data_IF_951728448379
#
_entry.id   IF_951728448379
#
_cell.length_a   1.000
_cell.length_b   1.000
_cell.length_c   1.000
_cell.angle_alpha   90.00
_cell.angle_beta   90.00
_cell.angle_gamma   90.00
#
_symmetry.space_group_name_H-M   'P 1'
#
loop_
_entity.id
_entity.type
_entity.pdbx_description
1 polymer ?
#
# COMPACT_ATOMS: atom_id res chain seq x y z
N UNK A 1 19.64 18.86 27.92
CA UNK A 1 18.32 18.44 28.28
C UNK A 1 16.84 19.43 27.21
N UNK A 2 17.20 20.28 26.87
CA UNK A 2 16.32 21.60 26.08
C UNK A 2 15.89 20.83 24.77
N UNK A 3 17.23 20.80 23.91
CA UNK A 3 17.12 19.86 22.64
C UNK A 3 16.35 18.66 22.33
N UNK A 4 17.13 17.56 23.32
CA UNK A 4 16.41 16.75 23.20
C UNK A 4 14.33 15.90 23.74
N UNK A 5 14.09 17.33 24.76
CA UNK A 5 12.46 17.72 24.78
C UNK A 5 12.01 18.35 23.60
N UNK A 6 12.88 19.15 23.24
CA UNK A 6 12.48 19.60 21.77
C UNK A 6 12.24 18.58 20.72
N UNK A 7 13.04 17.72 20.77
CA UNK A 7 12.88 16.49 19.57
C UNK A 7 11.80 16.04 20.15
N UNK A 8 11.90 15.12 21.32
CA UNK A 8 10.63 14.63 21.55
C UNK A 8 9.33 15.10 21.67
N UNK A 9 9.32 16.29 21.91
CA UNK A 9 8.06 17.23 21.78
C UNK A 9 7.27 17.07 20.14
N UNK A 10 8.29 17.55 19.33
CA UNK A 10 7.80 17.32 17.70
C UNK A 10 7.52 16.29 17.40
N UNK A 11 8.39 14.94 17.88
CA UNK A 11 7.90 13.60 17.03
C UNK A 11 6.71 13.06 17.94
N UNK A 12 6.55 13.45 19.18
CA UNK A 12 5.29 13.12 19.58
C UNK A 12 3.94 13.73 18.98
N UNK A 13 3.98 15.02 18.63
CA UNK A 13 3.09 16.10 18.23
C UNK A 13 3.05 16.05 16.64
N UNK A 14 4.10 15.80 15.79
CA UNK A 14 4.04 15.98 14.62
C UNK A 14 4.38 14.74 13.96
N UNK A 15 4.98 13.78 13.99
CA UNK A 15 5.13 12.46 13.91
C UNK A 15 6.73 12.48 12.97
N UNK A 16 7.49 13.50 13.15
CA UNK A 16 8.42 14.20 12.55
C UNK A 16 9.80 14.04 13.10
N UNK A 17 10.75 13.70 12.68
CA UNK A 17 12.40 14.13 13.29
C UNK A 17 13.27 14.14 12.24
N UNK A 18 14.03 15.32 12.32
CA UNK A 18 14.82 16.04 11.50
C UNK A 18 16.37 15.17 11.88
N UNK A 19 16.86 15.48 10.96
CA UNK A 19 18.51 14.93 10.83
C UNK A 19 18.88 16.62 11.69
N UNK A 20 19.06 17.75 11.05
CA UNK A 20 19.12 19.09 11.91
C UNK A 20 17.77 20.25 12.02
N UNK A 21 17.76 20.39 13.41
CA UNK A 21 17.06 21.08 14.02
C UNK A 21 17.01 22.91 13.27
N UNK A 22 18.37 23.26 12.83
CA UNK A 22 18.55 24.47 12.66
C UNK A 22 19.12 24.31 11.29
N UNK A 23 18.32 24.44 9.99
CA UNK A 23 18.93 24.60 8.92
C UNK A 23 20.11 25.49 8.48
N UNK A 24 21.05 25.48 8.01
CA UNK A 24 21.58 26.22 6.71
C UNK A 24 21.09 26.92 6.21
N UNK A 25 21.39 28.70 6.21
CA UNK A 25 21.11 29.79 5.36
C UNK A 25 21.21 29.55 4.39
N UNK A 26 22.36 29.26 3.53
CA UNK A 26 22.70 29.09 1.99
C UNK A 26 23.25 27.45 1.68
N UNK A 27 23.05 27.53 0.12
CA UNK A 27 23.28 26.07 -0.13
C UNK A 27 24.90 25.51 -0.33
N UNK A 28 25.33 27.20 -0.38
CA UNK A 28 27.39 26.89 0.30
C UNK A 28 27.53 25.96 1.80
N UNK A 29 26.91 26.84 2.52
CA UNK A 29 26.91 26.03 3.97
C UNK A 29 26.20 24.45 3.81
N UNK A 30 25.18 24.52 3.21
CA UNK A 30 24.31 22.75 2.71
C UNK A 30 25.35 22.29 2.39
N UNK A 31 25.69 22.03 1.18
CA UNK A 31 27.12 21.74 0.76
C UNK A 31 28.13 20.79 1.24
N UNK A 32 28.71 22.03 2.72
CA UNK A 32 29.35 21.45 3.54
C UNK A 32 29.14 20.52 4.77
N UNK A 33 27.70 20.42 4.56
CA UNK A 33 27.02 19.45 5.80
C UNK A 33 26.98 17.55 5.25
N UNK A 34 27.88 16.96 6.16
CA UNK A 34 28.15 15.43 6.38
C UNK A 34 26.89 14.49 6.10
N UNK A 35 25.99 14.69 7.11
CA UNK A 35 24.70 14.15 7.19
C UNK A 35 23.51 15.56 6.10
N UNK A 36 22.71 14.57 5.13
CA UNK A 36 21.58 15.69 4.44
C UNK A 36 20.72 16.24 5.34
N UNK A 37 20.31 17.24 5.19
CA UNK A 37 18.97 17.64 5.43
C UNK A 37 17.85 16.79 5.22
N UNK A 38 17.34 16.47 6.50
CA UNK A 38 16.26 15.42 5.69
C UNK A 38 15.16 14.91 7.39
N UNK A 39 14.39 14.43 7.08
CA UNK A 39 13.76 13.93 7.98
C UNK A 39 12.41 12.28 7.93
N UNK A 40 12.52 12.17 8.99
CA UNK A 40 11.66 10.83 8.99
C UNK A 40 10.38 11.42 9.65
N UNK A 41 9.68 10.91 8.87
CA UNK A 41 8.01 11.18 8.95
C UNK A 41 7.00 9.81 8.68
N UNK A 42 5.96 10.17 10.00
CA UNK A 42 5.20 8.99 9.93
C UNK A 42 3.98 9.66 10.13
N UNK A 43 3.28 9.66 8.55
CA UNK A 43 2.09 10.21 8.49
C UNK A 43 0.95 10.10 9.23
N UNK A 44 0.89 9.04 9.87
CA UNK A 44 -0.36 8.30 10.80
C UNK A 44 -0.02 8.03 11.82
N UNK A 45 0.81 8.61 12.79
CA UNK A 45 1.54 8.74 13.99
C UNK A 45 0.36 8.77 14.73
N UNK A 46 -0.45 7.74 15.72
CA UNK A 46 -1.46 8.14 16.49
C UNK A 46 -1.53 9.23 17.76
N UNK A 47 -2.48 9.96 17.56
CA UNK A 47 -3.03 11.24 18.52
C UNK A 47 -4.01 10.65 19.21
N UNK A 48 -4.54 10.23 20.15
CA UNK A 48 -5.49 9.92 20.71
C UNK A 48 -5.93 11.29 21.45
N UNK A 49 -5.09 12.16 21.94
CA UNK A 49 -4.94 13.33 22.30
C UNK A 49 -6.34 14.68 21.09
N UNK A 50 -6.08 13.97 19.97
CA UNK A 50 -6.65 15.20 18.67
C UNK A 50 -8.14 14.18 18.47
N UNK A 51 -9.04 15.15 18.50
CA UNK A 51 -10.91 14.83 17.35
C UNK A 51 -10.32 14.93 16.04
N UNK A 52 -10.66 14.18 15.13
CA UNK A 52 -10.68 14.06 13.94
C UNK A 52 -11.91 14.92 13.19
N UNK A 53 -11.53 16.03 12.76
CA UNK A 53 -12.27 17.42 12.28
C UNK A 53 -13.29 17.11 10.38
N UNK A 54 -14.50 17.39 10.57
CA UNK A 54 -15.58 17.01 9.78
C UNK A 54 -15.61 18.01 8.55
N UNK A 55 -14.66 18.77 8.52
CA UNK A 55 -15.38 19.68 7.15
C UNK A 55 -13.65 19.77 6.49
N UNK A 56 -13.92 20.32 5.03
CA UNK A 56 -13.13 20.25 4.40
C UNK A 56 -11.86 20.97 4.33
N UNK A 57 -10.33 21.31 3.93
CA UNK A 57 -9.82 21.91 4.47
C UNK A 57 -9.09 22.82 3.87
N UNK A 58 -9.04 24.29 4.24
CA UNK A 58 -8.93 25.40 3.56
C UNK A 58 -7.39 25.53 2.53
N UNK A 59 -7.90 25.76 1.73
CA UNK A 59 -6.47 25.94 0.72
C UNK A 59 -6.08 27.38 0.29
N UNK A 60 -4.91 27.28 -0.05
CA UNK A 60 -4.53 28.90 -0.63
C UNK A 60 -5.24 28.52 -2.02
N UNK A 61 -5.95 30.47 -2.65
CA UNK A 61 -6.50 30.45 -3.98
C UNK A 61 -5.35 30.41 -4.86
N UNK A 62 -4.40 30.51 -4.51
CA UNK A 62 -2.90 30.34 -5.92
C UNK A 62 -2.65 28.89 -6.30
N UNK A 63 -3.06 28.62 -7.44
CA UNK A 63 -3.40 27.47 -8.06
C UNK A 63 -1.73 26.75 -8.19
N UNK A 64 -0.93 27.48 -8.40
CA UNK A 64 0.39 26.85 -7.85
C UNK A 64 0.78 26.45 -6.51
N UNK A 65 0.15 27.07 -5.83
CA UNK A 65 0.49 26.56 -4.06
C UNK A 65 -0.32 25.55 -3.38
N UNK A 66 -1.19 26.30 -3.69
CA UNK A 66 -2.59 25.35 -3.17
C UNK A 66 -2.31 24.70 -1.11
N UNK A 67 -1.29 25.37 -1.07
CA UNK A 67 -0.76 24.87 0.88
C UNK A 67 -2.37 24.86 1.28
N UNK A 68 -2.49 23.68 2.10
CA UNK A 68 -3.44 24.23 3.50
C UNK A 68 -2.83 25.46 4.31
N UNK A 69 -4.38 25.97 4.90
CA UNK A 69 -4.11 26.56 6.12
C UNK A 69 -3.72 26.03 7.37
N UNK A 70 -2.83 27.15 7.82
CA UNK A 70 -1.95 26.24 8.88
C UNK A 70 -1.53 27.55 9.80
N UNK A 71 -1.14 26.98 11.34
CA UNK A 71 -1.16 27.98 12.50
C UNK A 71 0.75 29.00 11.81
N UNK A 72 1.15 28.83 10.99
CA UNK A 72 2.45 29.52 10.68
C UNK A 72 1.54 30.74 9.49
N UNK A 73 0.36 30.97 9.11
CA UNK A 73 -0.09 31.96 8.19
C UNK A 73 -0.89 32.80 9.04
N UNK A 74 -0.22 34.08 8.96
CA UNK A 74 -0.74 35.58 9.09
C UNK A 74 -2.21 36.02 8.79
N UNK A 75 -2.90 36.44 9.99
CA UNK A 75 -4.48 36.42 9.96
C UNK A 75 -4.75 37.78 9.96
N UNK A 76 -5.58 38.71 9.19
CA UNK A 76 -6.21 39.77 9.17
C UNK A 76 -7.78 39.46 9.79
N UNK A 77 -8.07 39.44 11.05
CA UNK A 77 -9.80 39.10 11.12
C UNK A 77 -10.61 40.06 11.25
N UNK A 78 -10.08 41.34 11.07
CA UNK A 78 -10.96 42.54 10.78
C UNK A 78 -11.22 42.45 8.95
N UNK A 79 -10.43 42.35 7.92
CA UNK A 79 -10.37 42.30 6.92
C UNK A 79 -10.89 40.79 6.68
N UNK A 80 -11.39 39.60 7.36
CA UNK A 80 -11.22 38.06 7.31
C UNK A 80 -10.47 37.68 5.78
N UNK A 81 -8.97 38.20 6.04
CA UNK A 81 -8.15 37.56 5.51
C UNK A 81 -7.48 36.52 6.22
N UNK A 82 -6.59 35.87 5.21
CA UNK A 82 -5.01 35.15 5.35
C UNK A 82 -3.78 35.22 4.67
N UNK A 83 -2.69 35.33 4.98
CA UNK A 83 -1.47 35.25 4.16
C UNK A 83 -0.76 34.15 3.70
N UNK A 84 -0.32 33.14 2.63
CA UNK A 84 0.09 31.81 2.98
C UNK A 84 1.40 32.13 3.42
N UNK A 85 1.90 31.06 3.98
CA UNK A 85 3.17 31.57 4.59
C UNK A 85 4.13 30.94 3.76
N UNK A 86 3.69 30.24 2.59
CA UNK A 86 4.42 29.53 1.56
C UNK A 86 4.80 30.83 0.30
N UNK A 87 3.70 31.22 -0.02
CA UNK A 87 3.59 32.07 -1.54
C UNK A 87 3.21 33.33 -1.18
N UNK A 88 2.86 34.06 0.28
CA UNK A 88 2.48 35.69 0.15
C UNK A 88 1.13 35.64 -0.21
N UNK A 89 0.31 34.35 -0.97
CA UNK A 89 -1.10 34.94 -1.86
C UNK A 89 -2.23 35.41 -0.09
N UNK A 90 -2.94 36.67 -0.57
CA UNK A 90 -3.70 37.01 0.48
C UNK A 90 -4.67 36.01 -0.32
N UNK A 91 -5.84 35.06 0.91
CA UNK A 91 -6.58 34.67 0.78
C UNK A 91 -7.97 35.41 1.66
N UNK A 92 -9.31 35.03 0.86
CA UNK A 92 -10.65 35.27 1.64
C UNK A 92 -10.86 34.02 2.45
N UNK A 93 -11.32 34.09 4.15
CA UNK A 93 -11.61 33.18 4.37
C UNK A 93 -13.62 32.52 3.77
N UNK A 94 -13.19 31.46 3.51
CA UNK A 94 -14.69 30.63 3.26
C UNK A 94 -15.84 31.15 4.13
N UNK A 95 -17.15 30.98 3.64
CA UNK A 95 -18.46 31.56 4.40
C UNK A 95 -18.37 30.48 5.69
N UNK A 96 -18.33 29.88 6.06
CA UNK A 96 -18.04 29.13 7.12
C UNK A 96 -17.45 30.09 8.53
N UNK A 97 -16.67 30.52 8.39
CA UNK A 97 -15.59 31.21 8.71
C UNK A 97 -15.69 32.33 9.43
N UNK A 98 -17.40 32.96 8.36
CA UNK A 98 -17.71 34.41 8.47
C UNK A 98 -17.47 35.02 10.30
N UNK A 99 -17.68 34.17 10.99
CA UNK A 99 -17.59 34.36 12.63
C UNK A 99 -16.26 34.87 13.47
N UNK A 100 -15.16 34.05 12.56
CA UNK A 100 -13.78 34.10 13.16
C UNK A 100 -13.10 35.42 13.87
N UNK A 101 -12.78 34.91 14.66
CA UNK A 101 -11.80 36.65 15.90
C UNK A 101 -10.87 35.70 16.12
N UNK A 102 -10.23 36.94 17.00
CA UNK A 102 -9.06 35.68 17.88
C UNK A 102 -9.46 35.00 19.03
N UNK A 103 -10.65 35.10 19.67
CA UNK A 103 -11.14 34.33 20.87
C UNK A 103 -11.60 33.16 20.08
N UNK A 104 -11.92 33.44 18.62
CA UNK A 104 -13.21 32.24 17.84
C UNK A 104 -12.32 31.97 16.83
N UNK A 105 -11.06 31.04 17.39
CA UNK A 105 -10.05 30.83 15.87
C UNK A 105 -10.57 29.91 15.71
N UNK A 106 -10.42 28.59 14.23
CA UNK A 106 -10.51 27.60 13.90
C UNK A 106 -9.17 26.73 14.31
N UNK A 107 -9.94 25.42 13.99
CA UNK A 107 -9.12 24.43 14.86
C UNK A 107 -7.38 24.33 13.97
N UNK A 108 -7.50 24.24 12.90
CA UNK A 108 -5.92 24.57 12.01
C UNK A 108 -4.94 25.83 12.61
N UNK A 109 -5.79 26.97 13.26
CA UNK A 109 -5.00 27.98 13.67
C UNK A 109 -4.14 27.70 14.63
N UNK A 110 -4.83 26.65 15.64
CA UNK A 110 -4.48 26.94 16.86
C UNK A 110 -2.54 26.59 16.85
N UNK A 111 -1.86 26.87 17.31
CA UNK A 111 -0.27 26.30 17.47
C UNK A 111 -0.42 24.64 18.08
N UNK A 112 -1.28 24.19 18.77
CA UNK A 112 -0.97 23.09 19.39
C UNK A 112 -1.05 22.08 18.21
N UNK A 113 -2.52 22.46 16.97
CA UNK A 113 -2.70 21.47 15.94
C UNK A 113 -1.73 22.24 14.75
N UNK A 114 -0.76 21.82 14.90
CA UNK A 114 0.12 22.12 13.48
C UNK A 114 -0.15 20.84 12.86
N UNK A 115 -0.29 19.51 13.19
CA UNK A 115 -0.54 18.35 12.69
C UNK A 115 -2.01 18.00 13.31
N UNK A 116 -2.88 18.07 12.20
CA UNK A 116 -4.47 17.61 12.16
C UNK A 116 -5.42 16.92 11.08
N UNK A 117 -6.18 16.18 11.20
CA UNK A 117 -6.82 15.16 10.30
C UNK A 117 -8.46 16.16 9.83
N UNK A 118 -8.32 15.66 8.86
CA UNK A 118 -9.66 16.31 8.12
C UNK A 118 -10.51 14.81 7.55
N UNK A 119 -11.44 15.16 8.18
CA UNK A 119 -13.09 14.05 7.49
C UNK A 119 -13.78 14.96 6.39
N UNK A 120 -13.48 14.24 5.21
CA UNK A 120 -14.28 14.85 3.93
C UNK A 120 -15.58 14.22 3.92
N UNK A 121 -16.77 15.00 3.80
CA UNK A 121 -18.03 14.70 3.98
C UNK A 121 -18.45 14.35 2.79
N UNK A 122 -17.66 14.20 1.22
CA UNK A 122 -18.41 14.49 -0.05
C UNK A 122 -17.54 12.57 -0.92
N UNK A 123 -16.51 12.07 -0.04
CA UNK A 123 -15.86 10.90 -0.57
C UNK A 123 -16.67 10.00 -0.51
N UNK A 124 -16.82 9.18 -1.14
CA UNK A 124 -17.95 7.79 -1.31
C UNK A 124 -16.93 7.46 -0.64
N UNK A 125 -16.74 6.18 0.08
CA UNK A 125 -16.19 5.17 0.61
C UNK A 125 -15.95 3.60 -0.26
N UNK A 126 -14.78 3.34 -1.04
CA UNK A 126 -14.72 2.47 -1.50
C UNK A 126 -14.76 1.45 -0.50
N UNK A 127 -15.28 -0.43 -1.16
CA UNK A 127 -15.00 -1.27 0.14
C UNK A 127 -13.86 -1.79 0.06
N UNK A 128 -13.29 -2.08 1.33
CA UNK A 128 -12.36 -2.78 1.65
C UNK A 128 -11.65 -3.98 0.50
N UNK A 129 -10.98 -4.41 -0.03
CA UNK A 129 -10.59 -5.91 -0.65
C UNK A 129 -9.32 -6.11 -0.47
N UNK A 130 -9.93 -8.04 0.06
CA UNK A 130 -9.16 -8.79 0.47
C UNK A 130 -8.73 -9.89 -0.63
N UNK A 131 -8.24 -10.26 -1.05
CA UNK A 131 -7.64 -11.48 -2.10
C UNK A 131 -6.55 -12.41 -1.77
N UNK A 132 -6.78 -13.25 -1.02
CA UNK A 132 -6.07 -14.76 -0.38
C UNK A 132 -5.39 -14.89 -1.68
N UNK A 133 -4.20 -15.19 -1.53
CA UNK A 133 -3.29 -15.84 -2.74
C UNK A 133 -2.23 -17.27 -1.99
N UNK A 134 -2.93 -18.33 -2.37
CA UNK A 134 -2.72 -19.41 -0.72
C UNK A 134 -2.37 -20.62 -1.79
N UNK A 135 -0.85 -20.76 -1.43
CA UNK A 135 0.05 -22.05 -2.02
C UNK A 135 -0.03 -23.26 -0.94
N UNK A 136 -0.66 -24.26 -2.14
CA UNK A 136 -1.35 -25.74 -1.63
C UNK A 136 -0.30 -27.09 -1.87
N UNK A 137 1.14 -26.62 -2.12
CA UNK A 137 2.16 -26.90 -1.95
C UNK A 137 2.92 -27.34 -1.02
N UNK A 138 2.56 -27.45 0.01
CA UNK A 138 3.54 -27.77 1.49
C UNK A 138 2.70 -28.80 2.07
N UNK A 139 3.48 -29.56 3.40
CA UNK A 139 2.70 -30.17 4.34
C UNK A 139 1.72 -30.29 4.82
N UNK A 140 0.86 -31.18 5.34
CA UNK A 140 -0.58 -31.31 5.64
C UNK A 140 -1.01 -30.31 7.15
N UNK A 141 0.06 -30.86 7.48
CA UNK A 141 0.02 -29.86 9.01
C UNK A 141 0.14 -28.63 8.63
N UNK A 142 1.25 -27.44 8.24
CA UNK A 142 1.28 -26.78 7.72
C UNK A 142 0.10 -26.02 7.57
N UNK A 143 -0.27 -26.40 6.00
CA UNK A 143 -1.52 -26.13 5.25
C UNK A 143 -2.88 -25.87 6.14
N UNK A 144 -3.13 -27.08 6.85
CA UNK A 144 -3.91 -26.85 8.06
C UNK A 144 -4.06 -25.85 8.93
N UNK A 145 -2.49 -25.70 9.50
CA UNK A 145 -2.60 -24.59 10.29
C UNK A 145 -2.76 -23.05 9.67
N UNK A 146 -2.11 -22.95 8.56
CA UNK A 146 -2.95 -21.86 7.18
C UNK A 146 -4.32 -22.07 7.34
N UNK A 147 -4.81 -23.08 7.16
CA UNK A 147 -6.28 -23.05 6.67
C UNK A 147 -7.01 -22.35 8.09
N UNK A 148 -6.84 -22.61 9.52
CA UNK A 148 -7.40 -22.41 10.88
C UNK A 148 -6.71 -20.47 10.34
N UNK A 149 -5.66 -20.13 10.55
CA UNK A 149 -5.58 -18.60 10.25
C UNK A 149 -6.21 -18.20 9.50
N UNK A 150 -6.21 -18.37 8.86
CA UNK A 150 -7.35 -17.55 8.01
C UNK A 150 -9.04 -17.73 7.94
N UNK A 151 -9.19 -19.02 8.46
CA UNK A 151 -10.36 -18.91 9.11
C UNK A 151 -11.16 -17.71 10.06
N UNK A 152 -9.64 -18.04 11.42
CA UNK A 152 -9.87 -17.00 11.78
C UNK A 152 -10.36 -15.81 11.77
N UNK A 153 -9.06 -15.35 10.63
CA UNK A 153 -8.91 -13.60 10.43
C UNK A 153 -10.21 -13.66 9.18
N UNK A 154 -11.47 -14.53 8.72
CA UNK A 154 -12.38 -14.25 8.13
C UNK A 154 -13.03 -13.30 8.98
N UNK A 155 -13.41 -14.22 10.26
CA UNK A 155 -14.26 -13.50 10.93
C UNK A 155 -14.17 -12.09 12.17
N UNK A 156 -12.80 -11.58 11.50
CA UNK A 156 -12.12 -9.94 12.30
C UNK A 156 -12.72 -9.26 10.57
N UNK A 157 -12.44 -9.64 9.24
CA UNK A 157 -13.23 -9.00 8.11
C UNK A 157 -14.86 -7.79 8.56
N UNK A 158 -14.18 -6.54 8.26
CA UNK A 158 -15.79 -6.19 8.02
C UNK A 158 -16.86 -6.74 6.89
N UNK A 159 -18.12 -6.75 7.17
CA UNK A 159 -18.96 -7.28 6.84
C UNK A 159 -19.11 -7.20 5.30
N UNK A 160 -18.93 -5.71 4.95
CA UNK A 160 -18.91 -5.24 3.75
C UNK A 160 -17.67 -5.16 2.65
N UNK A 161 -16.82 -5.75 3.56
CA UNK A 161 -15.77 -5.91 2.70
C UNK A 161 -15.62 -7.34 1.58
N UNK A 162 -14.96 -6.88 0.85
CA UNK A 162 -14.90 -7.98 -0.44
C UNK A 162 -13.78 -8.48 -0.09
N UNK A 163 -14.25 -10.00 -0.49
CA UNK A 163 -12.76 -11.18 -0.02
C UNK A 163 -13.11 -12.09 -1.41
N UNK A 164 -11.67 -12.14 -2.16
CA UNK A 164 -11.35 -13.04 -2.88
C UNK A 164 -10.84 -14.36 -2.74
N UNK A 165 -10.47 -15.70 -3.39
CA UNK A 165 -9.73 -16.83 -3.31
C UNK A 165 -9.13 -17.27 -4.05
N UNK A 166 -7.87 -17.29 -4.52
CA UNK A 166 -6.78 -18.01 -5.64
C UNK A 166 -6.17 -18.68 -4.54
N UNK A 167 -6.09 -20.42 -4.89
CA UNK A 167 -5.15 -21.25 -4.87
C UNK A 167 -4.18 -21.68 -6.26
N UNK A 168 -3.00 -21.98 -5.57
CA UNK A 168 -2.30 -22.15 -6.56
C UNK A 168 -1.21 -23.53 -6.39
N UNK A 169 -0.22 -23.96 -7.12
CA UNK A 169 0.48 -25.17 -6.79
C UNK A 169 1.53 -25.24 -8.16
N UNK A 170 0.88 -26.51 -8.94
CA UNK A 170 1.33 -26.74 -10.26
C UNK A 170 0.63 -25.68 -11.20
N UNK A 171 -0.90 -25.75 -10.98
CA UNK A 171 -2.00 -24.88 -11.83
C UNK A 171 -2.37 -23.53 -10.58
N UNK A 172 -2.36 -22.42 -11.49
CA UNK A 172 -3.78 -21.56 -10.40
C UNK A 172 -5.04 -21.77 -10.82
N UNK A 173 -5.52 -21.86 -9.13
CA UNK A 173 -6.86 -21.82 -9.28
C UNK A 173 -7.77 -20.41 -9.53
N UNK A 174 -8.57 -19.58 -9.57
CA UNK A 174 -9.93 -19.01 -9.00
C UNK A 174 -10.89 -18.91 -8.89
N UNK A 175 -11.23 -18.94 -7.84
CA UNK A 175 -12.61 -19.25 -7.30
C UNK A 175 -13.66 -18.59 -7.53
N UNK A 176 -14.72 -19.01 -7.88
CA UNK A 176 -15.94 -18.09 -7.92
C UNK A 176 -17.15 -18.00 -6.46
N UNK A 177 -16.38 -17.18 -5.67
CA UNK A 177 -17.37 -17.40 -4.72
C UNK A 177 -18.85 -17.47 -4.09
N UNK A 178 -19.20 -16.46 -5.61
CA UNK A 178 -21.01 -16.67 -5.99
C UNK A 178 -21.41 -17.54 -6.13
N UNK A 179 -21.16 -19.13 -6.52
CA UNK A 179 -21.83 -19.92 -6.55
C UNK A 179 -22.84 -20.16 -5.76
N UNK A 180 -24.02 -20.36 -5.72
CA UNK A 180 -24.76 -21.74 -4.81
C UNK A 180 -24.70 -23.16 -5.21
N UNK A 181 -24.93 -24.27 -4.28
CA UNK A 181 -24.62 -25.51 -4.18
C UNK A 181 -23.54 -26.19 -5.22
N UNK A 182 -22.49 -25.78 -5.66
CA UNK A 182 -21.17 -26.02 -6.20
C UNK A 182 -20.09 -25.02 -6.02
N UNK A 183 -18.69 -25.22 -6.13
CA UNK A 183 -17.57 -24.58 -6.27
C UNK A 183 -17.13 -24.81 -7.05
N UNK A 184 -16.58 -23.24 -7.86
CA UNK A 184 -16.70 -24.06 -9.36
C UNK A 184 -15.10 -22.67 -9.35
N UNK A 185 -14.17 -23.35 -10.15
CA UNK A 185 -12.68 -22.64 -10.24
C UNK A 185 -12.10 -22.38 -11.46
N UNK A 186 -11.52 -21.00 -11.74
CA UNK A 186 -11.17 -21.20 -13.01
C UNK A 186 -9.60 -21.84 -13.34
N UNK A 187 -9.14 -22.56 -13.60
CA UNK A 187 -7.49 -23.01 -13.66
C UNK A 187 -7.10 -22.56 -15.00
N UNK A 188 -5.86 -22.21 -14.47
CA UNK A 188 -4.57 -21.72 -15.60
C UNK A 188 -3.31 -22.03 -15.23
N UNK A 189 -2.65 -22.79 -16.38
CA UNK A 189 -1.71 -22.88 -16.55
C UNK A 189 -0.24 -22.29 -16.08
N UNK A 190 0.21 -22.67 -14.63
CA UNK A 190 1.78 -22.03 -13.82
C UNK A 190 2.61 -21.89 -14.95
N UNK A 191 2.77 -22.29 -16.22
CA UNK A 191 3.75 -21.83 -17.16
C UNK A 191 3.76 -20.74 -18.06
N UNK A 192 2.95 -19.93 -17.54
CA UNK A 192 2.42 -18.51 -19.14
C UNK A 192 2.02 -17.92 -18.25
N UNK A 193 2.56 -16.27 -17.80
CA UNK A 193 1.83 -15.28 -17.90
C UNK A 193 0.60 -14.74 -18.73
N UNK A 194 0.13 -14.20 -17.82
CA UNK A 194 -1.34 -13.67 -18.55
C UNK A 194 -1.23 -12.06 -18.27
N UNK A 195 -2.20 -11.49 -18.74
CA UNK A 195 -2.15 -9.90 -18.86
C UNK A 195 -3.09 -9.57 -18.54
N UNK A 196 -3.51 -8.79 -17.64
CA UNK A 196 -4.62 -8.17 -17.25
C UNK A 196 -6.29 -8.14 -18.04
N UNK A 197 -5.95 -8.10 -19.25
CA UNK A 197 -6.56 -7.94 -20.32
C UNK A 197 -7.15 -9.37 -20.95
N UNK A 198 -6.12 -10.05 -20.98
CA UNK A 198 -6.33 -11.82 -20.85
C UNK A 198 -7.37 -12.21 -19.80
N UNK A 199 -7.17 -11.96 -18.36
CA UNK A 199 -7.60 -12.43 -17.39
C UNK A 199 -9.23 -12.21 -17.57
N UNK A 200 -9.50 -10.81 -17.77
CA UNK A 200 -10.78 -10.30 -18.20
C UNK A 200 -11.46 -10.66 -18.92
N UNK A 201 -10.87 -11.04 -19.98
CA UNK A 201 -11.20 -11.90 -20.86
C UNK A 201 -11.59 -13.63 -21.17
N UNK A 202 -10.60 -13.96 -19.97
CA UNK A 202 -11.25 -15.37 -20.13
C UNK A 202 -12.37 -15.63 -19.26
N UNK A 203 -11.91 -14.76 -18.18
CA UNK A 203 -13.03 -14.67 -16.79
C UNK A 203 -14.42 -14.07 -17.02
N UNK A 204 -14.61 -13.16 -18.60
CA UNK A 204 -15.28 -12.95 -18.58
C UNK A 204 -16.16 -11.58 -17.66
N UNK A 205 -15.18 -10.80 -17.03
CA UNK A 205 -14.90 -9.56 -16.18
C UNK A 205 -15.83 -8.53 -16.98
N UNK A 206 -16.61 -7.84 -16.34
CA UNK A 206 -17.14 -6.34 -16.89
C UNK A 206 -17.51 -6.37 -18.28
N UNK A 207 -18.10 -7.60 -18.90
CA UNK A 207 -19.23 -8.16 -20.02
C UNK A 207 -20.60 -7.89 -19.09
N UNK A 208 -20.70 -6.47 -19.45
CA UNK A 208 -22.42 -6.22 -19.65
C UNK A 208 -22.99 -7.07 -20.94
N UNK A 209 -23.72 -8.02 -20.49
CA UNK A 209 -24.61 -8.94 -21.16
C UNK A 209 -25.17 -8.35 -22.25
N UNK A 210 -25.03 -8.38 -23.27
CA UNK A 210 -25.41 -7.32 -24.78
C UNK A 210 -26.73 -7.72 -25.25
N UNK A 211 -27.84 -8.07 -24.09
CA UNK A 211 -29.18 -8.88 -24.34
C UNK A 211 -30.07 -7.51 -23.41
N UNK A 212 -29.79 -6.56 -23.92
CA UNK A 212 -31.32 -5.34 -23.10
C UNK A 212 -31.01 -4.40 -24.28
N UNK A 213 -30.83 -4.20 -25.69
CA UNK A 213 -31.21 -3.54 -26.54
C UNK A 213 -32.50 -3.48 -27.44
N UNK A 214 -33.64 -4.01 -26.22
CA UNK A 214 -35.28 -4.03 -27.07
C UNK A 214 -35.40 -3.14 -25.91
N UNK A 215 -36.42 -1.79 -25.98
CA UNK A 215 -37.60 -1.49 -26.11
C UNK A 215 -37.80 -0.90 -24.47
N UNK A 216 -37.30 -0.54 -23.58
CA UNK A 216 -38.25 0.55 -22.74
C UNK A 216 -37.82 1.50 -21.87
N UNK A 217 -38.01 2.66 -21.74
CA UNK A 217 -37.70 3.55 -21.22
C UNK A 217 -38.39 3.94 -19.42
N UNK A 218 -37.50 3.30 -18.65
CA UNK A 218 -38.16 3.39 -17.18
C UNK A 218 -36.82 4.31 -16.34
N UNK A 219 -37.47 4.80 -15.55
CA UNK A 219 -36.35 5.98 -14.80
C UNK A 219 -34.85 5.45 -13.66
N UNK A 220 -34.11 5.86 -13.75
CA UNK A 220 -32.70 5.34 -13.08
C UNK A 220 -32.72 4.88 -11.71
N UNK A 221 -32.75 3.49 -11.48
CA UNK A 221 -32.05 2.96 -10.20
C UNK A 221 -30.89 3.16 -10.14
N UNK A 222 -30.45 3.27 -8.94
CA UNK A 222 -28.80 3.52 -8.42
C UNK A 222 -28.29 2.11 -9.23
N UNK A 223 -27.10 2.58 -10.50
CA UNK A 223 -26.65 1.87 -10.99
C UNK A 223 -25.98 0.34 -10.38
N UNK A 224 -26.69 -0.57 -10.05
CA UNK A 224 -25.69 -1.62 -9.03
C UNK A 224 -24.68 -1.63 -9.67
N UNK A 225 -23.28 -1.67 -8.27
CA UNK A 225 -22.10 -2.34 -8.85
C UNK A 225 -22.10 -3.41 -9.71
N UNK A 226 -21.14 -3.67 -10.81
CA UNK A 226 -21.59 -4.79 -11.77
C UNK A 226 -20.69 -6.09 -10.67
N UNK A 227 -21.98 -6.83 -10.59
CA UNK A 227 -21.24 -8.53 -9.41
C UNK A 227 -20.32 -8.81 -9.94
N UNK A 228 -18.97 -9.00 -8.89
CA UNK A 228 -18.07 -9.47 -9.06
C UNK A 228 -18.01 -10.93 -8.60
N UNK A 229 -18.52 -12.02 -9.24
CA UNK A 229 -18.29 -13.36 -9.18
C UNK A 229 -17.32 -13.68 -8.48
N UNK A 230 -15.98 -13.38 -8.04
CA UNK A 230 -14.94 -13.43 -7.70
C UNK A 230 -14.38 -13.16 -6.40
N UNK A 231 -15.43 -11.79 -6.23
CA UNK A 231 -14.92 -10.87 -4.89
C UNK A 231 -16.22 -10.60 -4.25
N UNK A 232 -16.49 -11.05 -3.20
CA UNK A 232 -17.46 -11.43 -2.79
C UNK A 232 -17.74 -10.17 -1.45
N UNK A 233 -18.84 -10.12 -0.67
CA UNK A 233 -19.07 -9.34 0.51
C UNK A 233 -19.21 -10.35 1.34
N UNK A 234 -17.98 -10.20 2.46
CA UNK A 234 -17.75 -10.99 3.51
C UNK A 234 -19.38 -11.51 4.14
N UNK A 235 -19.90 -10.82 4.49
CA UNK A 235 -21.36 -11.25 5.26
C UNK A 235 -22.16 -12.36 4.02
N UNK A 236 -22.01 -12.22 2.24
CA UNK A 236 -22.21 -12.85 1.94
C UNK A 236 -22.16 -14.42 1.70
N UNK A 237 -20.54 -15.00 1.44
CA UNK A 237 -19.70 -15.67 1.31
C UNK A 237 -18.52 -16.24 2.56
N UNK A 238 -19.31 -15.88 3.80
CA UNK A 238 -18.51 -15.99 4.83
C UNK A 238 -18.12 -17.78 5.09
N UNK A 239 -19.99 -18.74 5.00
CA UNK A 239 -19.94 -20.04 5.31
C UNK A 239 -19.48 -20.59 4.06
N UNK A 240 -19.86 -20.13 3.16
CA UNK A 240 -19.02 -21.22 2.26
C UNK A 240 -17.51 -20.67 1.66
N UNK A 241 -16.85 -20.13 2.20
CA UNK A 241 -15.11 -19.34 1.99
C UNK A 241 -14.59 -20.43 3.21
N UNK A 242 -15.31 -20.13 4.17
CA UNK A 242 -14.73 -21.30 5.75
C UNK A 242 -15.00 -23.01 5.05
N UNK A 243 -15.95 -23.30 4.67
CA UNK A 243 -15.84 -24.41 4.27
C UNK A 243 -15.17 -24.75 2.90
N UNK A 244 -14.81 -24.16 2.12
CA UNK A 244 -14.44 -24.20 1.40
C UNK A 244 -12.68 -24.05 1.83
N UNK A 245 -12.16 -23.01 2.53
CA UNK A 245 -11.17 -23.26 3.37
C UNK A 245 -10.84 -24.41 3.82
N UNK A 246 -11.90 -25.07 4.54
CA UNK A 246 -11.58 -26.14 5.24
C UNK A 246 -11.37 -27.48 4.34
N UNK A 247 -11.63 -27.63 3.53
CA UNK A 247 -11.65 -28.60 2.50
C UNK A 247 -10.52 -28.88 1.26
N UNK A 248 -9.67 -27.48 1.80
CA UNK A 248 -8.74 -27.34 0.91
C UNK A 248 -7.36 -28.46 1.25
N UNK A 249 -6.69 -29.07 -0.39
CA UNK A 249 -5.99 -29.90 0.12
C UNK A 249 -4.88 -29.69 -0.55
N UNK A 250 -3.67 -30.79 -0.27
CA UNK A 250 -2.66 -30.54 -0.98
C UNK A 250 -2.71 -30.15 -2.16
N UNK A 251 -1.67 -29.38 -3.23
CA UNK A 251 -1.60 -29.70 -4.92
C UNK A 251 -1.59 -31.64 -5.11
N UNK A 252 -2.40 -31.61 -5.91
CA UNK A 252 -2.78 -33.28 -6.36
C UNK A 252 -1.60 -33.96 -7.55
N UNK A 253 -0.67 -32.99 -7.50
CA UNK A 253 0.64 -33.55 -8.41
C UNK A 253 1.05 -34.35 -7.79
N UNK A 254 2.18 -35.65 -7.72
CA UNK A 254 3.00 -36.11 -7.04
C UNK A 254 4.37 -36.03 -7.42
N UNK A 255 4.91 -35.66 -6.28
CA UNK A 255 6.61 -35.00 -6.09
C UNK A 255 7.50 -36.40 -6.21
N UNK A 256 8.36 -36.38 -7.00
CA UNK A 256 9.23 -37.52 -7.46
C UNK A 256 10.60 -37.70 -6.15
N UNK A 257 11.15 -38.74 -5.98
CA UNK A 257 12.28 -38.02 -5.30
C UNK A 257 13.17 -37.98 -5.56
N UNK A 258 13.92 -36.88 -4.95
CA UNK A 258 14.98 -36.11 -5.33
C UNK A 258 14.31 -34.28 -5.80
N UNK A 259 13.15 -34.34 -5.82
CA UNK A 259 12.34 -33.04 -6.55
C UNK A 259 11.61 -32.51 -5.54
N UNK A 260 11.46 -31.08 -5.87
CA UNK A 260 10.76 -30.00 -5.05
C UNK A 260 9.31 -29.86 -5.73
N UNK A 261 8.20 -30.11 -5.73
CA UNK A 261 6.77 -29.59 -5.87
C UNK A 261 6.76 -28.20 -6.78
N UNK A 262 6.12 -28.73 -8.01
CA UNK A 262 5.79 -27.69 -8.98
C UNK A 262 5.03 -26.30 -8.25
N UNK A 263 6.15 -25.25 -8.33
CA UNK A 263 4.98 -24.35 -7.30
C UNK A 263 5.32 -22.85 -8.40
N UNK A 264 3.94 -22.16 -9.40
CA UNK A 264 3.64 -21.18 -9.74
C UNK A 264 3.67 -20.21 -9.32
N UNK A 265 4.01 -19.49 -8.30
CA UNK A 265 3.77 -18.40 -7.65
C UNK A 265 4.17 -16.93 -8.17
N UNK A 266 4.81 -17.18 -8.97
CA UNK A 266 5.19 -15.64 -10.23
C UNK A 266 3.97 -15.35 -11.04
N UNK A 267 3.36 -16.84 -11.58
CA UNK A 267 1.41 -16.82 -11.77
C UNK A 267 0.87 -16.44 -11.46
N UNK A 268 0.69 -16.84 -10.62
CA UNK A 268 -0.66 -16.87 -9.67
C UNK A 268 -0.85 -15.69 -8.91
N UNK A 269 0.36 -14.74 -8.45
CA UNK A 269 0.95 -13.53 -8.10
C UNK A 269 0.31 -12.50 -9.26
N UNK A 270 0.76 -12.67 -10.63
CA UNK A 270 0.12 -12.06 -11.37
C UNK A 270 -0.61 -12.43 -12.31
N UNK A 271 -1.66 -12.74 -11.87
CA UNK A 271 -3.30 -13.24 -11.86
C UNK A 271 -3.59 -12.58 -11.15
N UNK A 272 -3.64 -12.42 -9.89
CA UNK A 272 -3.74 -11.76 -8.49
C UNK A 272 -3.84 -10.22 -9.05
N UNK A 273 -2.89 -9.87 -9.54
CA UNK A 273 -2.90 -8.29 -9.69
C UNK A 273 -3.47 -7.79 -11.22
N UNK A 274 -3.71 -9.09 -12.17
CA UNK A 274 -4.62 -8.84 -13.12
C UNK A 274 -5.96 -8.57 -12.85
N UNK A 275 -6.34 -9.61 -11.74
CA UNK A 275 -7.75 -9.16 -11.41
C UNK A 275 -8.34 -8.31 -11.10
N UNK A 276 -7.69 -7.79 -9.65
CA UNK A 276 -7.76 -6.71 -9.29
C UNK A 276 -7.70 -5.57 -9.85
N UNK A 277 -6.50 -5.23 -10.87
CA UNK A 277 -6.08 -4.06 -11.83
C UNK A 277 -7.64 -4.15 -13.24
N UNK A 278 -8.33 -5.27 -13.28
CA UNK A 278 -9.33 -4.93 -14.30
C UNK A 278 -10.94 -4.78 -13.70
N UNK A 279 -10.65 -5.25 -12.59
CA UNK A 279 -12.50 -5.34 -11.30
C UNK A 279 -12.31 -3.77 -10.76
N UNK A 280 -11.05 -3.81 -10.25
CA UNK A 280 -11.11 -2.64 -9.05
C UNK A 280 -9.61 -1.87 -8.83
N UNK A 281 -9.32 -0.85 -10.22
CA UNK A 281 -8.40 -0.22 -10.34
C UNK A 281 -8.31 0.88 -9.17
N UNK A 282 -7.20 1.22 -8.33
CA UNK A 282 -7.43 2.69 -7.90
C UNK A 282 -8.09 2.69 -6.45
N UNK A 283 -8.68 1.60 -6.13
CA UNK A 283 -8.93 1.20 -4.81
C UNK A 283 -8.34 0.76 -3.73
N UNK A 284 -8.47 0.68 -2.24
CA UNK A 284 -7.87 0.08 -1.21
C UNK A 284 -8.15 -1.64 -1.51
N UNK A 285 -7.14 -2.27 -1.79
CA UNK A 285 -7.02 -3.48 -2.29
C UNK A 285 -5.77 -4.11 -1.33
N UNK A 286 -6.21 -5.38 -1.00
CA UNK A 286 -4.90 -6.22 -0.48
C UNK A 286 -4.43 -7.61 -0.98
N UNK A 287 -3.69 -8.06 -1.77
CA UNK A 287 -3.17 -9.13 -2.35
C UNK A 287 -2.19 -9.57 -0.84
N UNK A 288 -2.96 -10.93 -0.37
CA UNK A 288 -2.50 -11.86 0.69
C UNK A 288 -1.97 -12.91 0.01
N UNK A 289 -0.37 -13.06 -0.13
CA UNK A 289 -0.05 -14.23 -0.95
C UNK A 289 1.02 -15.15 0.43
N UNK A 290 0.62 -16.34 0.54
CA UNK A 290 1.04 -17.14 1.59
C UNK A 290 1.92 -18.24 0.45
N UNK A 291 2.98 -18.39 1.57
CA UNK A 291 3.87 -19.58 0.55
C UNK A 291 4.80 -20.60 0.81
N UNK A 292 4.61 -21.97 1.28
CA UNK A 292 5.46 -22.91 2.01
C UNK A 292 6.60 -23.17 1.32
N UNK A 293 7.25 -22.50 0.38
CA UNK A 293 8.36 -22.58 -0.77
C UNK A 293 8.89 -21.72 -1.50
N UNK A 294 9.95 -22.08 -2.21
CA UNK A 294 10.62 -21.05 -3.56
C UNK A 294 9.65 -21.43 -4.68
N UNK A 295 9.00 -20.28 -5.79
CA UNK A 295 8.99 -20.66 -7.19
C UNK A 295 9.76 -21.72 -7.86
N UNK A 296 9.01 -22.51 -8.27
CA UNK A 296 9.67 -23.87 -8.95
C UNK A 296 9.56 -23.65 -10.69
N UNK A 297 8.58 -23.12 -10.81
CA UNK A 297 7.99 -23.16 -12.57
C UNK A 297 7.44 -22.28 -12.65
N UNK A 298 7.35 -21.55 -14.22
CA UNK A 298 6.89 -20.28 -14.81
C UNK A 298 7.38 -19.31 -14.44
N UNK A 299 7.21 -17.93 -15.20
CA UNK A 299 7.58 -16.70 -14.47
C UNK A 299 7.82 -16.49 -13.12
N UNK A 300 8.89 -15.76 -13.15
CA UNK A 300 9.33 -15.95 -11.40
C UNK A 300 9.78 -16.43 -10.31
N UNK A 301 10.13 -17.94 -11.66
CA UNK A 301 10.85 -18.91 -10.93
C UNK A 301 12.59 -18.38 -10.16
N UNK A 302 12.53 -18.96 -8.82
CA UNK A 302 13.82 -19.05 -8.12
C UNK A 302 14.61 -19.62 -8.15
N UNK A 303 14.50 -20.98 -8.32
CA UNK A 303 14.94 -22.29 -8.33
C UNK A 303 14.35 -23.35 -9.31
N UNK A 304 15.01 -24.28 -9.47
CA UNK A 304 14.97 -25.52 -10.59
C UNK A 304 14.47 -26.57 -9.58
N UNK A 305 13.64 -27.93 -10.32
CA UNK A 305 13.03 -28.81 -9.47
C UNK A 305 13.71 -29.48 -8.86
N UNK A 306 14.69 -29.71 -8.90
CA UNK A 306 15.88 -30.79 -8.53
C UNK A 306 16.75 -30.44 -7.43
N UNK A 307 16.44 -31.08 -6.21
CA UNK A 307 17.33 -30.97 -5.06
C UNK A 307 18.04 -30.88 -5.05
N UNK A 308 19.15 -31.61 -5.73
CA UNK A 308 20.47 -31.40 -6.14
C UNK A 308 21.42 -30.01 -6.24
N UNK A 309 20.37 -29.11 -6.66
CA UNK A 309 20.78 -27.69 -7.20
C UNK A 309 20.31 -27.17 -5.90
N UNK A 310 21.02 -26.65 -5.26
CA UNK A 310 20.44 -25.66 -4.15
C UNK A 310 19.92 -24.17 -4.35
N UNK A 311 19.18 -23.89 -3.54
CA UNK A 311 18.49 -22.39 -3.66
C UNK A 311 20.09 -21.32 -3.38
N UNK A 312 20.14 -19.73 -4.15
CA UNK A 312 20.68 -19.26 -4.33
C UNK A 312 21.38 -18.83 -3.21
N UNK A 313 22.57 -18.57 -2.76
CA UNK A 313 23.59 -17.85 -1.83
C UNK A 313 23.81 -16.36 -1.99
N UNK A 314 23.74 -15.71 -0.72
CA UNK A 314 24.88 -14.45 -1.57
C UNK A 314 26.37 -14.96 -1.63
N UNK A 315 27.41 -15.67 -1.29
CA UNK A 315 28.52 -15.86 -1.99
C UNK A 315 27.93 -16.19 -4.14
N UNK A 316 26.65 -17.28 -3.91
CA UNK A 316 26.12 -17.34 -5.27
C UNK A 316 26.04 -15.95 -6.28
N UNK A 317 25.28 -14.94 -5.39
CA UNK A 317 25.43 -13.74 -6.29
C UNK A 317 26.81 -13.22 -6.07
N UNK A 318 27.53 -12.78 -5.44
CA UNK A 318 29.01 -12.11 -5.90
C UNK A 318 29.57 -12.72 -7.13
N UNK A 319 29.56 -14.07 -7.24
CA UNK A 319 30.45 -15.25 -7.93
C UNK A 319 29.48 -14.71 -9.38
N UNK A 320 28.30 -14.13 -9.12
CA UNK A 320 27.56 -14.13 -10.56
C UNK A 320 26.56 -15.53 -11.07
N UNK A 321 26.66 -16.48 -10.37
CA UNK A 321 26.16 -17.84 -10.34
C UNK A 321 24.69 -18.37 -10.03
N UNK A 322 24.29 -17.22 -10.80
CA UNK A 322 22.75 -16.63 -10.72
C UNK A 322 21.47 -17.11 -11.22
N UNK A 323 21.52 -18.19 -12.19
CA UNK A 323 20.97 -18.70 -13.18
C UNK A 323 19.53 -17.64 -13.21
N UNK A 324 18.11 -17.74 -11.97
CA UNK A 324 17.07 -17.63 -12.07
C UNK A 324 16.76 -16.34 -11.77
N UNK A 325 17.62 -15.33 -10.80
CA UNK A 325 17.58 -14.33 -10.11
C UNK A 325 17.09 -12.98 -10.82
N UNK A 326 17.95 -12.87 -11.80
CA UNK A 326 17.66 -11.41 -12.47
C UNK A 326 16.33 -11.39 -13.35
N UNK A 327 15.84 -12.44 -13.51
CA UNK A 327 14.58 -12.60 -14.77
C UNK A 327 13.46 -13.15 -13.63
N UNK A 328 13.60 -13.34 -12.19
CA UNK A 328 12.66 -13.11 -11.66
C UNK A 328 12.44 -12.44 -10.78
N UNK A 329 13.52 -11.29 -10.56
CA UNK A 329 13.86 -9.85 -10.32
C UNK A 329 12.52 -8.89 -10.90
N UNK A 330 12.68 -8.94 -11.97
CA UNK A 330 12.37 -8.33 -13.15
C UNK A 330 10.92 -8.38 -13.42
N UNK A 331 10.48 -9.61 -13.11
CA UNK A 331 9.20 -10.12 -12.95
C UNK A 331 8.01 -9.75 -12.14
N UNK A 332 8.43 -9.64 -10.46
CA UNK A 332 8.17 -9.37 -9.96
C UNK A 332 8.15 -7.98 -9.54
N UNK A 333 9.06 -7.11 -10.51
CA UNK A 333 9.32 -5.80 -10.29
C UNK A 333 8.29 -5.19 -11.15
N UNK A 334 8.21 -5.90 -12.21
CA UNK A 334 6.42 -5.26 -13.21
C UNK A 334 5.50 -5.70 -12.41
N UNK A 335 5.36 -6.55 -11.54
CA UNK A 335 3.99 -6.95 -11.01
C UNK A 335 3.90 -5.87 -9.57
N UNK A 336 4.86 -4.95 -9.16
CA UNK A 336 5.03 -4.76 -7.69
C UNK A 336 4.41 -3.34 -8.55
N UNK A 337 5.12 -2.78 -9.69
CA UNK A 337 4.83 -1.31 -10.00
C UNK A 337 2.97 -1.21 -10.80
N UNK A 338 3.10 -2.65 -11.14
CA UNK A 338 1.52 -2.19 -11.56
C UNK A 338 0.63 -2.46 -10.58
N UNK A 339 0.73 -3.38 -9.32
CA UNK A 339 -0.32 -3.18 -8.24
C UNK A 339 -0.22 -1.62 -7.69
N UNK A 340 1.14 -1.42 -7.45
CA UNK A 340 1.56 0.36 -6.88
C UNK A 340 0.75 1.14 -7.82
N UNK A 341 0.58 0.62 -9.00
CA UNK A 341 -0.17 1.88 -10.14
C UNK A 341 -1.23 2.03 -9.69
N UNK A 342 -2.08 1.31 -9.40
CA UNK A 342 -3.53 0.70 -9.25
C UNK A 342 -3.99 1.06 -7.86
N UNK A 343 -3.13 1.29 -6.45
CA UNK A 343 -3.07 1.51 -5.10
C UNK A 343 -3.40 0.36 -4.72
N UNK A 344 -3.30 -0.77 -4.86
CA UNK A 344 -3.22 -2.10 -4.55
C UNK A 344 -2.05 -2.74 -3.25
N UNK A 345 -2.00 -3.39 -2.20
CA UNK A 345 -0.90 -3.76 -1.86
C UNK A 345 -0.49 -5.15 -1.62
N UNK A 346 0.20 -5.72 -1.58
CA UNK A 346 0.73 -6.86 -1.68
C UNK A 346 2.07 -7.40 -0.07
N UNK A 347 0.78 -8.03 0.16
CA UNK A 347 1.57 -9.06 1.42
C UNK A 347 2.55 -9.78 1.18
N UNK A 348 3.39 -10.73 1.51
CA UNK A 348 4.03 -12.18 1.65
C UNK A 348 3.70 -12.93 2.70
N UNK A 349 3.18 -13.90 2.92
CA UNK A 349 3.51 -14.86 4.48
C UNK A 349 4.29 -15.91 3.82
N UNK A 350 5.66 -15.94 3.94
CA UNK A 350 6.51 -16.95 3.69
C UNK A 350 7.30 -17.71 4.91
N UNK A 351 6.48 -19.44 4.74
CA UNK A 351 6.88 -19.96 6.17
C UNK A 351 7.75 -21.06 5.44
N UNK A 352 8.44 -21.78 5.58
CA UNK A 352 9.48 -22.51 4.43
C UNK A 352 11.11 -23.27 6.04
N UNK A 353 11.42 -23.87 5.91
CA UNK A 353 12.79 -24.52 6.40
C UNK A 353 13.94 -23.93 5.28
N UNK A 354 13.79 -23.84 4.13
CA UNK A 354 14.75 -23.42 3.28
C UNK A 354 14.09 -21.84 2.42
N UNK A 355 14.88 -21.68 2.17
CA UNK A 355 14.51 -19.77 1.61
C UNK A 355 13.51 -19.77 0.64
N UNK A 356 12.49 -18.95 0.80
CA UNK A 356 11.58 -18.94 -0.31
C UNK A 356 11.31 -18.24 -1.22
N UNK A 357 12.69 -17.20 -1.58
CA UNK A 357 12.60 -16.29 -2.80
C UNK A 357 12.02 -14.75 -2.53
N UNK A 358 11.89 -14.40 -1.44
CA UNK A 358 11.87 -13.01 -0.83
C UNK A 358 12.88 -12.05 -1.00
N UNK A 359 14.29 -12.35 -1.37
CA UNK A 359 14.92 -11.69 -2.32
C UNK A 359 14.49 -10.80 -3.96
N UNK A 360 14.15 -12.04 -4.67
CA UNK A 360 13.27 -11.52 -6.16
C UNK A 360 12.31 -10.89 -5.81
N UNK A 361 11.29 -11.19 -4.63
CA UNK A 361 10.04 -10.73 -4.70
C UNK A 361 9.66 -9.34 -3.46
N UNK A 362 10.80 -9.04 -3.01
CA UNK A 362 10.43 -7.71 -2.17
C UNK A 362 10.54 -6.93 -2.85
N UNK A 363 10.56 -6.27 -3.28
CA UNK A 363 10.05 -5.05 -4.29
C UNK A 363 8.28 -4.71 -4.09
N UNK A 364 7.69 -6.35 -4.26
CA UNK A 364 5.97 -6.52 -3.97
C UNK A 364 5.66 -5.79 -2.51
N UNK A 365 6.69 -5.84 -1.73
CA UNK A 365 6.38 -5.39 -0.41
C UNK A 365 6.43 -4.28 -0.30
N UNK A 366 7.82 -3.69 -0.19
CA UNK A 366 8.64 -2.67 -0.30
C UNK A 366 7.93 -1.68 -1.12
N UNK A 367 7.46 -1.71 -2.14
CA UNK A 367 7.01 -0.18 -2.66
C UNK A 367 5.59 0.04 -2.89
N UNK A 368 4.67 -1.09 -2.21
CA UNK A 368 3.24 -1.21 -2.29
C UNK A 368 3.11 -0.98 -0.46
N UNK A 369 3.93 -0.99 0.25
CA UNK A 369 3.75 -1.09 1.70
C UNK A 369 2.76 -1.95 2.13
N UNK A 370 2.72 -3.29 1.65
CA UNK A 370 3.15 -4.77 1.81
C UNK A 370 3.06 -5.42 3.31
N UNK A 371 3.08 -6.35 4.02
CA UNK A 371 3.92 -7.06 5.00
C UNK A 371 4.78 -7.80 4.58
N UNK A 372 5.73 -8.39 4.81
CA UNK A 372 6.34 -9.42 4.42
C UNK A 372 6.97 -10.36 5.80
N UNK A 373 6.16 -11.33 5.81
CA UNK A 373 6.71 -12.22 7.27
C UNK A 373 7.24 -13.36 6.77
N UNK A 374 8.29 -13.67 7.50
CA UNK A 374 9.27 -15.00 7.53
C UNK A 374 8.94 -15.92 8.43
N UNK A 375 9.00 -17.41 8.23
CA UNK A 375 8.66 -18.16 9.34
C UNK A 375 9.59 -19.07 9.26
N UNK A 376 9.56 -20.54 9.73
CA UNK A 376 9.77 -21.85 9.93
C UNK A 376 8.95 -23.01 9.23
N UNK A 377 7.63 -22.67 9.32
CA UNK A 377 6.20 -23.17 9.50
C UNK A 377 4.94 -22.03 9.72
N UNK A 378 3.86 -22.27 9.40
CA UNK A 378 2.52 -21.47 9.51
C UNK A 378 2.10 -22.35 10.28
N UNK A 379 2.27 -23.40 11.27
CA UNK A 379 2.03 -24.48 12.32
C UNK A 379 2.81 -23.95 13.54
N UNK A 380 3.14 -22.43 13.70
CA UNK A 380 3.96 -22.30 14.89
C UNK A 380 3.22 -20.72 15.71
N UNK A 381 3.05 -20.71 16.77
CA UNK A 381 2.40 -19.32 17.51
C UNK A 381 2.98 -18.33 17.33
N UNK A 382 4.50 -18.18 16.61
CA UNK A 382 5.14 -17.08 15.99
C UNK A 382 4.03 -16.38 14.48
N UNK A 383 3.68 -17.21 13.43
CA UNK A 383 2.96 -17.02 12.38
C UNK A 383 1.92 -16.46 12.94
N UNK A 384 1.07 -17.34 13.61
CA UNK A 384 -0.67 -17.28 14.30
C UNK A 384 -1.09 -15.73 14.59
N UNK A 385 0.27 -15.65 15.32
CA UNK A 385 -0.16 -14.37 16.39
C UNK A 385 0.62 -13.28 15.31
N UNK A 386 1.55 -13.26 14.21
CA UNK A 386 1.82 -11.76 13.56
C UNK A 386 0.69 -11.70 12.65
N UNK A 387 0.26 -12.84 12.07
CA UNK A 387 -1.04 -12.59 10.80
C UNK A 387 -2.16 -12.29 12.03
N UNK A 388 -2.47 -12.25 13.15
CA UNK A 388 -3.06 -11.68 14.17
C UNK A 388 -3.54 -10.26 13.89
N UNK A 389 -2.21 -9.91 14.27
CA UNK A 389 -1.94 -8.22 14.33
C UNK A 389 -1.71 -7.78 13.30
N UNK A 390 -2.19 -8.12 12.15
CA UNK A 390 -2.20 -7.73 10.66
C UNK A 390 -3.64 -6.63 10.84
N UNK A 391 -4.49 -7.54 11.24
CA UNK A 391 -5.83 -6.78 11.63
C UNK A 391 -6.26 -6.34 13.41
N UNK A 392 -5.51 -5.98 13.65
CA UNK A 392 -5.36 -5.33 14.73
C UNK A 392 -6.50 -4.16 14.50
N UNK A 393 -7.23 -3.63 16.08
CA UNK A 393 -8.36 -2.83 15.56
C UNK A 393 -7.75 -1.34 16.39
N UNK A 394 -8.54 -0.43 16.29
CA UNK A 394 -7.96 0.50 17.05
C UNK A 394 -9.25 1.06 18.17
N UNK A 395 -9.42 1.76 18.45
CA UNK A 395 -10.37 2.21 19.74
C UNK A 395 -11.52 2.29 19.08
N UNK A 396 -11.77 2.87 18.16
CA UNK A 396 -13.23 2.33 17.56
C UNK A 396 -13.55 1.05 16.95
N UNK A 397 -12.63 0.06 16.81
CA UNK A 397 -13.02 -1.45 16.71
C UNK A 397 -12.71 -1.42 15.01
N UNK A 398 -12.27 0.09 14.35
CA UNK A 398 -11.49 -0.30 12.96
C UNK A 398 -10.46 -0.91 12.28
N UNK A 399 -10.00 -0.97 11.83
CA UNK A 399 -8.71 -1.35 11.38
C UNK A 399 -7.45 -0.43 11.29
N UNK A 400 -6.54 -0.80 11.73
CA UNK A 400 -5.40 0.11 12.16
C UNK A 400 -4.56 0.17 10.89
N UNK A 401 -5.51 0.03 9.59
CA UNK A 401 -4.77 -0.06 7.94
C UNK A 401 -5.47 1.23 7.44
N UNK A 402 -4.68 1.77 6.78
CA UNK A 402 -5.18 2.45 5.76
C UNK A 402 -4.79 2.31 4.26
N UNK A 403 -5.60 3.01 3.30
CA UNK A 403 -5.19 2.62 1.99
C UNK A 403 -4.87 3.47 1.29
N UNK A 404 -4.16 3.93 -0.43
CA UNK A 404 -4.10 4.66 -0.95
C UNK A 404 -3.75 5.81 -0.86
N UNK A 405 -3.16 5.81 0.54
CA UNK A 405 -2.63 7.48 0.87
C UNK A 405 -1.93 8.10 -0.15
N UNK A 406 -2.23 9.49 -0.57
CA UNK A 406 -1.24 10.34 -1.36
C UNK A 406 -0.71 11.25 0.14
N UNK A 407 0.82 11.37 0.12
CA UNK A 407 2.14 11.90 0.12
C UNK A 407 2.22 13.17 -0.65
N UNK A 408 1.64 14.79 -0.34
CA UNK A 408 2.15 15.57 -1.00
C UNK A 408 2.88 16.55 0.16
N UNK A 409 4.40 17.02 -0.67
CA UNK A 409 5.34 17.88 0.32
C UNK A 409 5.48 19.20 -0.71
N UNK A 410 5.00 19.71 0.37
CA UNK A 410 5.32 22.01 -0.01
C UNK A 410 6.47 21.96 0.84
N UNK A 411 6.90 23.02 0.35
CA UNK A 411 8.11 23.74 0.51
C UNK A 411 8.38 24.91 0.62
N UNK A 412 9.01 26.13 1.81
CA UNK A 412 9.62 27.09 1.05
C UNK A 412 9.99 27.46 -0.20
N UNK A 413 10.42 28.34 -0.91
CA UNK A 413 11.10 28.54 -2.18
C UNK A 413 12.31 28.30 -1.82
N UNK A 414 13.13 28.31 -0.69
CA UNK A 414 14.50 28.19 -0.35
C UNK A 414 15.32 26.73 -0.08
N UNK A 415 14.39 25.82 0.04
CA UNK A 415 14.44 24.62 -0.16
C UNK A 415 13.45 23.68 -1.23
N UNK A 416 14.19 22.30 -1.45
CA UNK A 416 13.59 21.34 -2.25
C UNK A 416 13.36 19.88 -1.92
N UNK A 417 12.80 19.32 -1.84
CA UNK A 417 12.44 17.80 -2.30
C UNK A 417 13.50 17.04 -2.65
N UNK A 418 14.58 16.26 -2.46
CA UNK A 418 15.14 15.42 -2.94
C UNK A 418 14.66 14.38 -3.40
N UNK A 419 13.56 13.61 -2.58
CA UNK A 419 12.84 12.26 -2.52
C UNK A 419 12.59 11.59 -1.58
N UNK A 420 12.38 10.76 -1.31
CA UNK A 420 11.54 10.00 -0.51
C UNK A 420 12.62 8.55 -0.44
N UNK A 421 12.61 7.67 0.74
CA UNK A 421 12.88 6.70 1.62
C UNK A 421 11.94 6.24 2.30
N UNK A 422 11.28 4.69 1.55
CA UNK A 422 10.31 4.21 2.37
C UNK A 422 9.34 3.50 1.59
N UNK A 423 8.27 2.73 1.81
CA UNK A 423 7.80 1.80 1.09
C UNK A 423 6.09 3.03 0.73
N UNK A 424 6.85 3.90 -0.43
CA UNK A 424 6.21 4.66 -1.26
C UNK A 424 6.54 4.17 -3.13
N UNK A 425 5.29 4.64 -3.87
CA UNK A 425 5.70 4.62 -5.47
C UNK A 425 5.57 6.29 -5.55
N UNK A 426 6.61 6.46 -6.41
CA UNK A 426 6.52 8.22 -7.31
C UNK A 426 5.45 7.92 -8.06
N UNK A 427 4.45 9.06 -7.78
CA UNK A 427 3.26 9.25 -8.61
C UNK A 427 4.13 10.62 -10.17
N UNK A 428 5.37 10.85 -10.18
CA UNK A 428 5.88 11.76 -11.53
C UNK A 428 5.58 13.24 -10.81
N UNK A 429 4.72 13.94 -10.26
CA UNK A 429 4.26 15.01 -9.81
C UNK A 429 5.56 15.91 -9.78
N UNK A 430 5.88 17.20 -11.17
CA UNK A 430 6.99 18.15 -11.01
C UNK A 430 6.12 19.31 -10.09
N UNK A 431 7.06 20.24 -9.61
CA UNK A 431 6.24 21.65 -8.87
C UNK A 431 7.74 22.28 -8.76
N UNK A 432 7.43 23.23 -7.82
CA UNK A 432 8.88 23.71 -7.49
C UNK A 432 9.44 23.39 -6.41
N UNK A 433 8.68 22.54 -5.57
CA UNK A 433 9.33 21.99 -4.69
C UNK A 433 10.11 21.21 -5.39
N UNK A 434 10.39 20.54 -6.27
CA UNK A 434 11.28 19.17 -6.54
C UNK A 434 12.47 19.76 -7.01
N UNK A 435 13.46 19.09 -6.54
CA UNK A 435 14.97 19.26 -6.68
C UNK A 435 15.44 18.37 -7.60
N UNK A 436 16.83 18.94 -8.45
CA UNK A 436 17.22 18.47 -9.51
C UNK A 436 18.13 17.54 -9.11
N UNK A 437 18.41 17.75 -7.56
CA UNK A 437 19.22 16.14 -6.91
C UNK A 437 18.60 15.35 -6.51
N UNK A 438 18.58 14.37 -6.87
CA UNK A 438 17.34 13.28 -6.69
C UNK A 438 18.06 11.54 -5.65
N UNK A 439 17.75 11.64 -4.65
CA UNK A 439 17.63 10.65 -3.45
C UNK A 439 16.25 9.99 -3.49
N UNK A 440 17.07 8.52 -3.74
CA UNK A 440 16.19 7.17 -3.12
C UNK A 440 15.03 7.60 -4.60
N UNK A 441 13.83 7.47 -3.91
CA UNK A 441 12.48 7.59 -5.18
C UNK A 441 12.36 9.42 -5.28
N UNK A 442 12.83 9.92 -6.17
CA UNK A 442 12.85 11.04 -6.57
C UNK A 442 12.33 12.12 -7.23
N UNK A 443 12.53 12.97 -7.81
CA UNK A 443 12.06 13.80 -8.98
C UNK A 443 10.56 14.05 -8.84
N UNK A 444 9.82 13.88 -7.57
CA UNK A 444 8.20 14.20 -7.47
C UNK A 444 8.79 15.13 -6.52
N UNK A 445 6.96 15.95 -6.24
CA UNK A 445 6.77 16.22 -4.50
C UNK A 445 5.68 15.11 -3.78
N UNK A 446 5.06 14.23 -5.16
CA UNK A 446 4.02 13.59 -4.43
C UNK A 446 4.55 11.82 -4.18
N UNK A 447 4.62 11.33 -3.74
CA UNK A 447 3.98 9.57 -3.32
C UNK A 447 3.39 8.95 -3.16
N UNK A 448 2.65 7.75 -3.64
CA UNK A 448 1.43 7.09 -3.46
C UNK A 448 1.67 5.92 -2.23
N UNK A 449 1.32 5.64 -1.20
CA UNK A 449 1.37 4.38 -0.25
C UNK A 449 0.07 3.86 -0.55
N UNK A 450 -0.02 2.50 -1.20
CA UNK A 450 -0.90 1.60 -1.24
C UNK A 450 -1.08 1.08 0.08
N UNK A 451 -0.57 0.72 0.68
CA UNK A 451 -0.90 0.34 2.45
C UNK A 451 -0.09 1.41 2.72
N UNK A 452 -1.04 1.80 4.52
CA UNK A 452 -0.04 2.35 5.25
C UNK A 452 -0.69 1.93 6.89
N UNK A 453 0.21 2.33 7.68
CA UNK A 453 -0.39 2.30 9.27
C UNK A 453 0.10 2.99 10.17
N UNK A 454 -0.10 2.67 10.83
CA UNK A 454 0.40 4.39 12.47
C UNK A 454 1.97 4.11 12.36
N UNK A 455 2.52 3.24 12.03
CA UNK A 455 3.90 3.47 12.58
C UNK A 455 4.66 3.29 10.98
N UNK A 456 4.19 3.43 9.76
CA UNK A 456 4.73 3.40 8.73
C UNK A 456 5.36 4.71 8.86
N UNK A 457 6.59 4.71 8.04
CA UNK A 457 7.55 6.10 8.69
C UNK A 457 8.46 6.00 7.41
N UNK A 458 8.50 7.49 6.59
CA UNK A 458 9.31 7.45 5.37
C UNK A 458 10.31 8.66 5.43
N UNK A 459 11.61 7.98 5.45
CA UNK A 459 12.66 9.23 4.92
C UNK A 459 12.65 10.06 3.99
N UNK A 460 12.26 11.85 4.40
CA UNK A 460 12.24 12.52 3.36
C UNK A 460 13.56 13.27 3.33
N UNK A 461 14.06 13.96 2.24
CA UNK A 461 15.16 14.10 1.89
C UNK A 461 15.36 15.80 0.92
N UNK A 462 15.99 16.57 1.53
CA UNK A 462 15.97 18.09 1.21
C UNK A 462 17.11 18.97 0.54
N UNK A 463 16.95 19.46 0.10
CA UNK A 463 18.05 20.78 -0.44
C UNK A 463 17.80 21.87 -0.19
N UNK A 464 18.67 23.05 0.07
CA UNK A 464 18.29 24.27 0.70
C UNK A 464 19.20 24.88 -0.67
N UNK A 465 18.39 25.29 -1.77
CA UNK A 465 18.74 26.11 -2.63
C UNK A 465 19.19 28.09 -2.65
N UNK A 466 18.76 28.28 -1.49
CA UNK A 466 19.02 29.49 -1.20
C UNK A 466 20.52 30.12 -1.74
N UNK A 467 20.53 31.32 -2.61
CA UNK A 467 22.30 31.86 -2.13
C UNK A 467 22.57 32.66 -1.66
N UNK A 468 23.85 32.89 -1.50
CA UNK A 468 24.12 33.69 -0.64
C UNK A 468 23.74 35.17 -1.44
N UNK A 469 23.28 36.36 -0.39
CA UNK A 469 23.02 37.20 -1.15
C UNK A 469 23.99 38.06 -1.01
N UNK A 470 25.64 38.21 -1.65
CA UNK A 470 26.36 39.49 -1.13
C UNK A 470 25.92 40.80 -1.31
N UNK A 471 25.32 41.33 -0.79
CA UNK A 471 25.36 42.85 -0.37
C UNK A 471 26.28 43.10 -0.76
N UNK A 472 26.23 43.81 -1.92
CA UNK A 472 27.40 45.15 -2.30
C UNK A 472 27.17 46.04 -2.04
#
# INVERSE_FOLDING_TARGET
MANYEFIRQNEERDGVRFSWNVWPSSRLEATRMVVPLSALYTPLKERPDLPPIQYDPVLCSRSTCRAVLNPFCQVDYRAKLWNCNFCFQRNQFPNQYRGISEQHQPAELIPQFTTIEYTLTRAPAAPLIYLLVLDTCMEEEDLQALKESLQMSLSLLPPNALIGLITYGRMVQVHELGCDGCSKSYVFRGTKDLTAKQIQDMLGIGRVPAQAQRGNQQPQQPQQPPMNKFLQPVHKCDMNLTDLLGELQRDPWPVNAGKRPLRSTGVALSIAVGLLECTFPNSGARIMLFMGGPPTQGPGMVVGEELKTTIRSHHDIEKDSVKFMRKAIKHYDALSNRAATNGHTIDIYACNLDQTGLHEMKNCCNITGGHMVMGDSFNTSLFKQTFQRVFSKDVKEEFKMAFGGVLEVKTSREIKVSGAIGPCFSMGVKGPSVSDTEIGTGGTCQWKFCGLYPNTTVGLFFEVVNQVRNTS
#
